data_IF_993185239314
#
_entry.id   IF_993185239314
#
_cell.length_a   1.000
_cell.length_b   1.000
_cell.length_c   1.000
_cell.angle_alpha   90.00
_cell.angle_beta   90.00
_cell.angle_gamma   90.00
#
_symmetry.space_group_name_H-M   'P 1'
#
loop_
_entity.id
_entity.type
_entity.pdbx_description
1 polymer ?
#
# COMPACT_ATOMS: atom_id res chain seq x y z
N UNK A 1 -24.85 -5.72 10.70
CA UNK A 1 -24.96 -4.30 10.88
C UNK A 1 -25.48 -3.38 10.10
N UNK A 2 -25.58 -1.94 10.07
CA UNK A 2 -26.12 -1.36 9.40
C UNK A 2 -24.60 -0.13 8.88
N UNK A 3 -24.22 -0.45 8.09
CA UNK A 3 -22.92 -0.28 7.10
C UNK A 3 -23.35 1.28 7.07
N UNK A 4 -22.32 1.86 8.42
CA UNK A 4 -22.47 3.36 8.54
C UNK A 4 -21.64 4.24 7.04
N UNK A 5 -22.05 4.87 6.31
CA UNK A 5 -21.97 5.45 5.10
C UNK A 5 -21.67 7.05 5.25
N UNK A 6 -20.28 7.52 4.66
CA UNK A 6 -19.95 9.11 4.54
C UNK A 6 -19.80 9.52 3.22
N UNK A 7 -20.40 10.96 3.16
CA UNK A 7 -20.60 11.33 2.08
C UNK A 7 -18.71 12.55 2.61
N UNK A 8 -17.70 12.72 1.37
CA UNK A 8 -16.70 13.00 1.49
C UNK A 8 -15.95 13.67 0.56
N UNK A 9 -15.32 15.31 0.93
CA UNK A 9 -14.72 15.95 0.58
C UNK A 9 -13.49 15.27 -1.27
N UNK A 10 -13.35 15.88 -2.29
CA UNK A 10 -12.34 15.16 -2.71
C UNK A 10 -11.13 14.98 -2.02
N UNK A 11 -10.58 13.43 -1.35
CA UNK A 11 -9.16 13.44 -0.99
C UNK A 11 -7.70 14.00 -1.14
N UNK A 12 -7.90 14.65 -2.24
CA UNK A 12 -6.90 14.85 -3.17
C UNK A 12 -6.78 16.57 -2.69
N UNK A 13 -7.68 17.26 -3.34
CA UNK A 13 -7.86 18.83 -3.03
C UNK A 13 -8.94 19.24 -2.10
N UNK A 14 -9.90 18.44 -1.39
CA UNK A 14 -11.16 18.83 -0.85
C UNK A 14 -11.66 19.26 -1.44
N UNK A 15 -12.05 19.44 -3.01
CA UNK A 15 -13.22 20.21 -3.68
C UNK A 15 -14.51 19.21 -3.12
N UNK A 16 -15.18 19.69 -3.08
CA UNK A 16 -16.89 19.22 -2.89
C UNK A 16 -17.91 19.41 -4.35
N UNK A 17 -16.94 19.82 -5.73
CA UNK A 17 -17.79 19.04 -6.85
C UNK A 17 -17.24 17.99 -7.32
N UNK A 18 -18.16 17.13 -7.88
CA UNK A 18 -17.98 15.93 -8.44
C UNK A 18 -19.23 15.71 -9.70
N UNK A 19 -18.58 14.77 -10.20
CA UNK A 19 -19.48 13.80 -11.41
C UNK A 19 -19.54 13.10 -10.83
N UNK A 20 -20.54 12.00 -11.13
CA UNK A 20 -21.10 10.70 -10.92
C UNK A 20 -20.27 9.90 -11.71
N UNK A 21 -19.46 8.62 -11.68
CA UNK A 21 -18.28 8.19 -12.68
C UNK A 21 -18.82 6.15 -12.93
N UNK A 22 -18.53 5.63 -11.84
CA UNK A 22 -19.16 4.36 -11.94
C UNK A 22 -19.83 4.06 -10.74
N UNK A 23 -20.76 2.87 -11.18
CA UNK A 23 -21.36 1.87 -9.91
C UNK A 23 -21.20 0.84 -10.18
N UNK A 24 -20.88 0.10 -8.96
CA UNK A 24 -20.44 -1.63 -8.96
C UNK A 24 -21.52 -2.24 -7.37
N UNK A 25 -22.26 -2.60 -7.25
CA UNK A 25 -23.00 -3.01 -6.59
C UNK A 25 -23.18 -1.56 -6.03
N UNK A 26 -23.31 -1.85 -4.38
CA UNK A 26 -23.26 -0.39 -3.64
C UNK A 26 -22.32 0.49 -3.80
N UNK A 27 -21.22 0.32 -4.20
CA UNK A 27 -20.10 1.09 -4.31
C UNK A 27 -20.43 1.70 -5.58
N UNK A 28 -20.57 3.01 -5.09
CA UNK A 28 -20.39 4.65 -6.10
C UNK A 28 -19.31 5.54 -5.91
N UNK A 29 -18.49 5.37 -7.46
CA UNK A 29 -17.75 5.73 -7.32
C UNK A 29 -17.82 7.57 -8.39
N UNK A 30 -17.29 8.31 -8.10
CA UNK A 30 -17.01 9.81 -8.50
C UNK A 30 -16.06 10.56 -8.83
N UNK A 31 -16.34 11.38 -10.03
CA UNK A 31 -14.96 12.19 -10.39
C UNK A 31 -14.95 13.77 -9.81
N UNK A 32 -13.89 14.23 -9.47
CA UNK A 32 -13.83 15.43 -8.66
C UNK A 32 -13.53 15.97 -9.57
N UNK A 33 -14.51 17.38 -9.79
CA UNK A 33 -14.29 18.15 -11.16
C UNK A 33 -13.44 19.10 -11.14
N UNK A 34 -12.46 19.41 -9.95
CA UNK A 34 -11.22 20.21 -10.01
C UNK A 34 -9.94 19.18 -10.34
N UNK A 35 -9.75 18.42 -10.03
CA UNK A 35 -8.42 17.32 -10.22
C UNK A 35 -8.80 16.37 -10.58
N UNK A 36 -9.76 15.82 -11.23
CA UNK A 36 -9.83 14.62 -11.72
C UNK A 36 -9.67 13.51 -11.24
N UNK A 37 -9.26 13.39 -9.52
CA UNK A 37 -9.50 12.06 -8.52
C UNK A 37 -10.88 11.53 -8.79
N UNK A 38 -10.37 9.94 -8.89
CA UNK A 38 -11.93 9.31 -8.72
C UNK A 38 -11.97 8.38 -7.16
N UNK A 39 -13.07 8.76 -6.56
CA UNK A 39 -13.07 7.94 -5.20
C UNK A 39 -14.34 7.61 -5.15
N UNK A 40 -14.26 6.73 -3.85
CA UNK A 40 -15.75 6.25 -3.19
C UNK A 40 -16.67 7.32 -2.25
N UNK A 41 -17.74 7.52 -2.90
CA UNK A 41 -18.89 8.61 -1.77
C UNK A 41 -20.08 8.39 -2.42
N UNK A 42 -21.09 7.72 -1.73
CA UNK A 42 -20.73 7.44 0.09
C UNK A 42 -19.37 6.88 -0.03
N UNK A 43 -18.52 6.13 1.05
CA UNK A 43 -17.66 5.93 1.50
C UNK A 43 -18.39 5.01 3.12
N UNK A 44 -17.63 3.67 2.60
CA UNK A 44 -18.30 2.47 3.46
C UNK A 44 -17.06 3.02 5.02
N UNK A 45 -17.70 3.19 6.36
CA UNK A 45 -16.43 3.91 7.53
C UNK A 45 -16.45 2.36 8.11
N UNK A 46 -17.32 1.35 7.79
CA UNK A 46 -16.64 0.10 8.60
C UNK A 46 -15.61 -0.56 8.00
N UNK A 47 -15.13 -0.32 6.84
CA UNK A 47 -14.12 -0.72 6.09
C UNK A 47 -12.66 -0.26 6.29
N UNK A 48 -12.52 1.06 7.06
CA UNK A 48 -11.05 1.82 7.35
C UNK A 48 -10.77 1.62 8.91
N UNK A 49 -11.73 0.29 9.47
CA UNK A 49 -11.66 0.04 10.83
C UNK A 49 -10.38 -1.26 11.39
N UNK A 50 -9.61 -1.32 12.28
CA UNK A 50 -9.16 -2.42 12.53
C UNK A 50 -10.03 -3.76 12.64
N UNK A 51 -11.43 -3.64 13.02
CA UNK A 51 -12.08 -4.45 13.15
C UNK A 51 -12.83 -5.22 12.03
N UNK A 52 -13.13 -4.56 10.68
CA UNK A 52 -12.83 -4.87 9.09
C UNK A 52 -11.90 -5.82 8.96
N UNK A 53 -11.12 -5.61 9.28
CA UNK A 53 -9.89 -6.36 8.74
C UNK A 53 -9.36 -7.28 10.05
N UNK A 54 -9.44 -7.70 10.88
CA UNK A 54 -9.54 -8.56 12.14
C UNK A 54 -10.52 -9.64 11.72
N UNK A 55 -11.88 -8.85 11.25
CA UNK A 55 -13.23 -10.28 10.82
C UNK A 55 -12.42 -10.50 9.46
N UNK A 56 -11.72 -9.88 8.46
CA UNK A 56 -11.31 -10.81 7.43
C UNK A 56 -9.81 -11.32 7.39
N UNK A 57 -9.76 -10.65 8.62
CA UNK A 57 -7.87 -10.88 8.37
C UNK A 57 -7.57 -12.44 8.38
N UNK A 58 -8.23 -13.32 9.73
CA UNK A 58 -7.62 -14.46 9.55
C UNK A 58 -8.25 -15.33 8.61
N UNK A 59 -8.97 -15.48 7.78
CA UNK A 59 -9.42 -15.95 6.45
C UNK A 59 -8.40 -15.68 4.98
N UNK A 60 -8.42 -14.18 5.36
CA UNK A 60 -7.25 -13.99 3.71
C UNK A 60 -6.07 -13.91 3.99
N UNK A 61 -5.60 -12.96 4.79
CA UNK A 61 -4.08 -12.66 5.31
C UNK A 61 -3.79 -13.72 5.92
N UNK A 62 -3.98 -14.28 6.84
CA UNK A 62 -3.26 -15.51 7.33
C UNK A 62 -3.22 -16.93 6.68
N UNK A 63 -4.45 -16.72 5.64
CA UNK A 63 -4.39 -18.36 4.91
C UNK A 63 -3.46 -18.81 4.21
N UNK A 64 -2.84 -19.95 4.28
CA UNK A 64 -1.61 -20.73 3.67
C UNK A 64 -1.47 -20.61 2.69
N UNK A 65 -2.23 -20.39 1.76
CA UNK A 65 -2.07 -19.65 0.03
C UNK A 65 -1.46 -18.03 -0.13
N UNK A 66 -1.87 -17.61 0.66
CA UNK A 66 -1.62 -15.94 1.15
C UNK A 66 -0.17 -16.18 1.59
N UNK A 67 -0.06 -16.60 2.55
CA UNK A 67 1.13 -16.55 3.50
C UNK A 67 2.18 -16.98 2.56
N UNK A 68 2.17 -18.41 1.78
CA UNK A 68 2.93 -18.67 0.98
C UNK A 68 3.73 -17.90 -0.22
N UNK A 69 2.77 -17.01 -0.62
CA UNK A 69 3.03 -15.80 -1.71
C UNK A 69 3.37 -15.11 -0.96
N UNK A 70 3.23 -14.38 -0.19
CA UNK A 70 3.69 -12.93 0.70
C UNK A 70 5.45 -12.92 0.66
N UNK A 71 5.70 -14.33 2.09
CA UNK A 71 7.12 -14.79 2.14
C UNK A 71 8.15 -15.58 1.08
N UNK A 72 7.67 -15.98 -0.30
CA UNK A 72 7.98 -16.58 -1.68
C UNK A 72 9.18 -15.04 -1.71
N UNK A 73 10.05 -15.24 -2.38
CA UNK A 73 11.41 -14.53 -2.81
C UNK A 73 10.85 -13.60 -3.77
N UNK A 74 9.58 -14.14 -4.88
CA UNK A 74 9.82 -13.31 -6.19
C UNK A 74 8.53 -12.31 -5.61
N UNK A 75 7.99 -12.22 -4.39
CA UNK A 75 6.74 -11.39 -4.20
C UNK A 75 7.01 -9.84 -4.47
N UNK A 76 7.84 -9.98 -3.25
CA UNK A 76 8.36 -8.38 -3.48
C UNK A 76 9.70 -7.72 -4.09
N UNK A 77 10.05 -8.83 -4.85
CA UNK A 77 11.57 -8.18 -5.74
C UNK A 77 11.32 -6.94 -6.53
N UNK A 78 10.43 -6.58 -6.52
CA UNK A 78 10.14 -5.20 -7.83
C UNK A 78 10.27 -4.11 -6.29
N UNK A 79 9.33 -4.17 -5.97
CA UNK A 79 9.26 -3.02 -4.12
C UNK A 79 11.09 -2.91 -3.40
N UNK A 80 11.34 -4.15 -3.64
CA UNK A 80 12.56 -4.24 -3.20
C UNK A 80 13.68 -3.73 -3.41
N UNK A 81 13.89 -3.63 -4.51
CA UNK A 81 14.54 -3.49 -5.84
C UNK A 81 14.49 -1.45 -5.97
N UNK A 82 13.34 -1.43 -5.96
CA UNK A 82 13.19 0.64 -5.74
C UNK A 82 13.48 0.22 -5.06
N UNK A 83 13.01 0.20 -3.17
CA UNK A 83 13.60 0.31 -2.53
C UNK A 83 14.91 0.88 -2.50
N UNK A 84 15.65 -0.23 -2.36
CA UNK A 84 16.99 -0.42 -2.25
C UNK A 84 17.87 0.93 -3.22
N UNK A 85 17.13 0.93 -4.56
CA UNK A 85 17.99 2.01 -5.46
C UNK A 85 18.31 3.15 -5.20
N UNK A 86 17.11 3.43 -4.16
CA UNK A 86 16.75 4.65 -2.94
C UNK A 86 17.43 5.28 -1.68
N UNK A 87 17.14 3.68 -0.95
CA UNK A 87 17.26 3.88 0.29
C UNK A 87 18.42 2.32 0.44
N UNK A 88 19.67 2.82 0.91
CA UNK A 88 20.69 1.62 0.87
C UNK A 88 20.62 0.86 2.58
N UNK A 89 20.21 2.14 3.47
CA UNK A 89 20.42 1.31 4.99
C UNK A 89 19.71 2.85 5.38
N UNK A 90 19.28 2.18 6.80
CA UNK A 90 18.62 3.19 7.70
C UNK A 90 17.33 2.72 8.48
N UNK A 91 16.38 3.75 9.00
CA UNK A 91 15.35 3.13 9.75
C UNK A 91 14.02 3.02 9.05
N UNK A 92 13.44 2.05 8.61
CA UNK A 92 12.58 1.59 7.85
C UNK A 92 10.89 1.86 8.63
N UNK A 93 9.92 2.14 8.36
CA UNK A 93 8.70 2.27 9.00
C UNK A 93 7.79 1.51 7.59
N UNK A 94 7.26 0.52 8.04
CA UNK A 94 6.08 0.03 7.35
C UNK A 94 4.67 0.26 7.37
N UNK A 95 3.77 1.33 6.73
CA UNK A 95 2.88 1.75 7.27
C UNK A 95 1.46 0.43 6.46
N UNK A 96 0.92 -0.41 7.33
CA UNK A 96 0.15 -1.01 6.84
C UNK A 96 0.45 -2.08 6.28
N UNK A 97 1.80 -3.00 6.96
CA UNK A 97 2.87 -3.70 7.36
C UNK A 97 2.01 -5.24 7.31
N UNK A 98 0.74 -5.86 7.45
CA UNK A 98 0.07 -7.20 7.51
C UNK A 98 0.90 -7.96 8.18
N UNK A 99 1.05 -8.99 7.49
CA UNK A 99 2.34 -10.42 7.80
C UNK A 99 3.59 -9.50 7.87
N UNK A 100 4.03 -8.49 7.45
CA UNK A 100 5.64 -7.97 7.93
C UNK A 100 6.41 -8.64 6.81
N UNK A 101 5.90 -9.44 5.57
CA UNK A 101 6.43 -10.28 4.57
C UNK A 101 7.28 -8.98 3.91
N UNK A 102 7.27 -7.85 3.27
CA UNK A 102 7.89 -7.00 3.28
C UNK A 102 9.39 -6.92 3.83
N UNK A 103 9.07 -6.38 5.24
CA UNK A 103 9.98 -5.80 6.31
C UNK A 103 10.96 -7.73 6.99
N UNK A 104 10.43 -8.62 6.27
CA UNK A 104 11.28 -9.89 6.49
C UNK A 104 11.41 -10.09 5.43
N UNK A 105 12.13 -9.56 4.01
CA UNK A 105 12.34 -10.21 3.42
C UNK A 105 13.43 -9.29 2.73
N UNK A 106 13.43 -7.25 3.54
CA UNK A 106 14.18 -6.68 3.54
C UNK A 106 15.21 -6.96 4.42
N UNK A 107 15.54 -7.40 5.44
CA UNK A 107 15.94 -8.13 6.87
C UNK A 107 16.94 -9.36 5.94
N UNK A 108 15.95 -9.87 5.16
CA UNK A 108 16.40 -11.44 4.63
C UNK A 108 17.72 -11.13 3.67
N UNK A 109 17.56 -9.90 3.06
CA UNK A 109 18.33 -10.05 1.67
C UNK A 109 19.62 -9.01 1.93
N UNK A 110 19.01 -8.13 2.82
CA UNK A 110 20.73 -6.90 2.99
C UNK A 110 20.43 -6.89 5.00
N UNK A 111 21.17 -8.30 5.20
CA UNK A 111 21.17 -8.00 7.07
C UNK A 111 21.86 -6.90 7.81
N UNK A 112 21.36 -6.41 8.60
CA UNK A 112 22.03 -5.28 9.47
C UNK A 112 22.12 -4.04 8.37
N UNK A 113 21.58 -3.68 7.28
CA UNK A 113 21.53 -2.53 6.90
C UNK A 113 20.11 -1.63 6.97
N UNK A 114 19.14 -2.42 7.63
CA UNK A 114 17.75 -1.65 7.95
C UNK A 114 17.64 -1.81 9.61
N UNK A 115 17.26 -1.02 10.12
CA UNK A 115 16.36 -0.62 11.39
C UNK A 115 14.83 -0.96 10.61
N UNK A 116 14.13 -2.09 11.34
CA UNK A 116 12.56 -2.15 10.51
C UNK A 116 11.38 -1.88 11.53
N UNK A 117 10.81 -1.63 11.39
CA UNK A 117 9.29 -1.28 12.15
C UNK A 117 8.44 -1.25 11.06
N UNK A 118 6.97 -2.59 11.51
CA UNK A 118 5.87 -2.19 10.75
C UNK A 118 4.78 -1.70 11.77
N UNK A 119 3.77 -1.17 11.15
CA UNK A 119 2.44 -1.20 11.75
C UNK A 119 1.41 -1.43 11.32
N UNK A 120 0.09 -1.68 11.62
CA UNK A 120 -1.10 -2.07 11.45
C UNK A 120 -2.25 -2.12 12.31
N UNK A 121 -3.46 -2.03 11.35
CA UNK A 121 -4.84 -1.93 12.58
C UNK A 121 -5.42 -3.24 12.63
N UNK A 122 -4.71 -4.31 11.87
CA UNK A 122 -5.22 -5.59 11.95
C UNK A 122 -3.88 -6.11 13.35
N UNK A 123 -4.50 -7.16 14.61
CA UNK A 123 -4.03 -7.65 15.31
C UNK A 123 -3.41 -9.23 14.89
N UNK A 124 -4.24 -10.16 14.32
CA UNK A 124 -3.94 -11.43 14.31
C UNK A 124 -2.53 -11.46 12.61
N UNK A 125 -2.38 -10.33 11.98
CA UNK A 125 -1.14 -10.71 10.89
C UNK A 125 -0.51 -9.94 11.39
N UNK A 126 -0.41 -8.56 12.22
CA UNK A 126 0.79 -8.57 13.13
C UNK A 126 1.09 -9.28 13.94
N UNK A 127 0.46 -10.49 14.56
CA UNK A 127 0.94 -11.61 15.54
C UNK A 127 2.00 -12.19 14.93
N UNK A 128 1.42 -12.91 13.54
CA UNK A 128 2.52 -13.71 12.64
C UNK A 128 3.85 -12.61 12.20
N UNK A 129 3.54 -11.20 11.74
CA UNK A 129 4.59 -10.74 11.69
C UNK A 129 6.04 -10.59 13.08
N UNK A 130 5.54 -10.61 14.04
CA UNK A 130 6.14 -10.81 15.28
C UNK A 130 6.54 -12.27 15.60
N UNK A 131 6.13 -13.03 15.35
CA UNK A 131 6.40 -14.69 15.10
C UNK A 131 7.69 -14.67 14.14
N UNK A 132 7.26 -13.94 13.12
CA UNK A 132 8.40 -13.92 12.06
C UNK A 132 9.87 -13.26 12.10
N UNK A 133 9.83 -12.48 13.24
CA UNK A 133 10.86 -11.62 14.00
C UNK A 133 10.97 -9.70 13.77
N UNK A 134 9.98 -9.54 12.83
CA UNK A 134 9.52 -8.36 12.11
C UNK A 134 8.93 -7.83 13.22
N UNK A 135 9.77 -6.06 14.20
CA UNK A 135 8.93 -5.60 15.08
C UNK A 135 7.79 -4.70 14.79
N UNK A 136 6.83 -4.76 15.63
CA UNK A 136 5.44 -4.13 15.19
C UNK A 136 5.27 -2.93 16.03
N UNK A 137 3.89 -2.00 15.64
CA UNK A 137 3.35 -1.45 16.30
C UNK A 137 1.93 -1.20 16.20
N UNK A 138 1.08 -1.39 16.70
CA UNK A 138 -0.91 -2.19 16.79
C UNK A 138 -1.55 -0.98 16.93
N UNK A 139 -2.25 -0.93 15.96
CA UNK A 139 -3.48 0.33 15.74
C UNK A 139 -3.19 1.16 14.83
N UNK A 140 -3.77 2.30 14.71
CA UNK A 140 -3.77 3.54 13.78
C UNK A 140 -2.61 4.41 13.64
N UNK A 141 -2.37 4.09 12.60
CA UNK A 141 -1.27 4.77 12.46
C UNK A 141 -1.09 6.23 12.89
N UNK A 142 -2.41 7.21 12.14
CA UNK A 142 -2.13 8.40 12.91
C UNK A 142 -2.41 8.78 14.37
N UNK A 143 -2.76 7.64 15.09
CA UNK A 143 -2.65 7.57 16.79
C UNK A 143 -1.10 7.39 17.29
N UNK A 144 -0.11 6.52 16.55
CA UNK A 144 0.87 6.27 17.06
C UNK A 144 1.42 7.69 17.17
N UNK A 145 2.66 7.51 18.38
CA UNK A 145 3.73 8.50 18.59
C UNK A 145 4.97 7.92 18.18
N UNK A 146 5.42 8.18 17.16
CA UNK A 146 6.92 7.98 16.51
C UNK A 146 7.95 9.00 16.85
N UNK A 147 7.68 10.23 17.34
CA UNK A 147 8.21 10.85 17.54
C UNK A 147 8.58 11.89 16.30
N UNK A 148 8.05 13.32 16.19
CA UNK A 148 8.32 13.86 15.38
C UNK A 148 9.59 15.01 15.34
N UNK A 149 10.19 14.75 14.46
CA UNK A 149 11.32 15.13 13.66
C UNK A 149 11.28 17.00 13.47
N UNK A 150 10.77 17.59 14.87
CA UNK A 150 10.72 18.86 14.81
C UNK A 150 11.52 19.93 15.79
N UNK A 151 11.96 21.35 15.59
CA UNK A 151 12.50 22.56 16.08
C UNK A 151 11.93 22.44 17.53
N UNK A 152 11.27 21.88 18.03
CA UNK A 152 10.98 22.00 19.45
C UNK A 152 10.96 20.94 20.36
N UNK A 153 12.07 20.66 20.67
CA UNK A 153 12.40 19.59 21.99
C UNK A 153 11.62 19.30 23.00
N UNK A 154 10.30 18.70 23.11
CA UNK A 154 9.39 17.64 24.42
C UNK A 154 9.62 16.72 23.71
N UNK A 155 9.97 15.92 23.99
CA UNK A 155 9.33 14.76 23.71
C UNK A 155 8.83 14.30 25.11
N UNK A 156 7.41 13.97 25.07
CA UNK A 156 6.76 13.35 25.59
C UNK A 156 6.75 11.47 25.53
N UNK A 157 6.64 10.69 26.55
CA UNK A 157 6.89 9.53 26.94
C UNK A 157 6.02 8.90 25.98
N UNK A 158 6.33 7.67 25.45
CA UNK A 158 4.98 7.27 24.86
C UNK A 158 4.56 6.31 26.53
N UNK A 159 3.45 6.17 26.76
CA UNK A 159 2.57 5.52 27.44
C UNK A 159 2.90 3.90 27.17
N UNK A 160 3.70 2.98 28.61
CA UNK A 160 3.52 1.65 28.66
C UNK A 160 2.34 0.61 28.43
N UNK A 161 2.53 0.37 26.73
CA UNK A 161 2.12 -0.75 26.74
C UNK A 161 2.97 -1.85 26.97
N UNK A 162 2.03 -3.24 27.21
CA UNK A 162 2.73 -4.17 27.28
C UNK A 162 3.88 -5.27 26.33
N UNK A 163 4.22 -4.86 25.53
CA UNK A 163 5.52 -5.87 24.97
C UNK A 163 7.20 -5.44 25.04
N UNK A 164 7.29 -5.98 25.44
CA UNK A 164 9.25 -5.91 25.04
C UNK A 164 9.46 -6.31 23.36
N UNK A 165 9.41 -5.10 23.09
CA UNK A 165 10.30 -4.67 21.89
C UNK A 165 11.99 -4.90 22.57
N UNK A 166 12.82 -5.51 22.72
CA UNK A 166 13.76 -5.07 23.03
C UNK A 166 14.54 -3.54 22.05
N UNK A 167 14.14 -2.63 22.67
CA UNK A 167 14.63 -1.60 22.82
C UNK A 167 16.24 -1.68 23.12
N UNK A 168 16.87 -1.00 22.08
CA UNK A 168 18.15 -1.03 21.92
C UNK A 168 18.63 0.44 23.44
N UNK A 169 19.16 0.13 24.56
CA UNK A 169 20.21 0.80 25.56
C UNK A 169 19.37 2.37 25.78
N UNK A 170 18.18 2.41 26.02
CA UNK A 170 17.78 3.67 25.98
C UNK A 170 16.14 3.83 25.53
N UNK A 171 15.61 2.87 25.26
CA UNK A 171 14.22 3.27 25.19
C UNK A 171 13.62 4.39 23.52
N UNK A 172 14.77 4.51 23.02
CA UNK A 172 14.42 5.60 21.98
C UNK A 172 14.04 5.00 20.55
N UNK A 173 12.66 5.16 19.65
CA UNK A 173 13.23 5.01 18.03
C UNK A 173 14.51 6.11 17.97
N UNK A 174 14.56 5.80 16.70
CA UNK A 174 15.85 6.67 16.13
C UNK A 174 15.95 8.08 16.29
N UNK A 175 16.47 8.63 17.42
CA UNK A 175 16.00 9.75 17.62
C UNK A 175 16.21 11.17 16.60
N UNK A 176 16.01 10.72 15.48
CA UNK A 176 16.46 11.68 14.11
C UNK A 176 15.17 11.43 13.19
N UNK A 177 14.54 10.32 13.38
CA UNK A 177 13.30 9.94 12.54
C UNK A 177 13.62 9.13 11.89
N UNK A 178 12.57 8.81 10.82
CA UNK A 178 12.87 7.27 10.24
C UNK A 178 13.62 8.03 8.40
N UNK A 179 14.45 6.66 7.77
CA UNK A 179 15.15 7.22 6.72
C UNK A 179 14.45 6.79 5.17
N UNK A 180 12.89 5.89 5.90
CA UNK A 180 12.36 5.90 4.85
C UNK A 180 10.70 5.29 5.46
N UNK A 181 9.82 5.92 4.90
CA UNK A 181 8.05 5.13 5.27
C UNK A 181 7.79 4.69 3.99
N UNK A 182 6.76 3.42 4.08
CA UNK A 182 6.67 2.64 2.95
C UNK A 182 5.08 2.26 3.09
N UNK A 183 4.21 2.72 2.59
CA UNK A 183 2.89 2.24 2.02
C UNK A 183 2.73 1.48 0.47
N UNK A 184 2.68 0.27 0.72
CA UNK A 184 2.81 -0.54 -0.18
C UNK A 184 1.17 -1.23 -0.15
N UNK A 185 -0.05 -0.93 -1.12
CA UNK A 185 -0.79 -0.76 -1.22
C UNK A 185 -2.18 -0.57 -0.02
N UNK A 186 -1.99 0.34 0.45
CA UNK A 186 -2.97 1.29 1.86
C UNK A 186 -3.13 2.70 1.18
N UNK A 187 -2.75 3.44 0.56
CA UNK A 187 -3.49 4.93 0.40
C UNK A 187 -4.69 4.47 -0.36
N UNK A 188 -5.30 3.93 -1.35
CA UNK A 188 -6.16 3.29 -2.00
C UNK A 188 -7.27 3.07 -0.94
N UNK A 189 -6.90 2.23 0.34
CA UNK A 189 -7.96 2.13 1.39
C UNK A 189 -8.56 3.02 1.92
N UNK A 190 -7.95 4.17 2.59
CA UNK A 190 -8.01 5.13 3.49
C UNK A 190 -8.80 6.03 3.03
N UNK A 191 -9.59 6.70 4.23
CA UNK A 191 -10.26 7.77 3.99
C UNK A 191 -9.51 9.11 3.41
N UNK A 192 -8.57 8.82 4.36
CA UNK A 192 -8.50 10.59 4.42
C UNK A 192 -6.32 10.42 3.61
N UNK A 193 -6.31 9.49 2.77
CA UNK A 193 -4.83 9.37 2.57
C UNK A 193 -3.87 10.42 2.47
N UNK A 194 -4.14 11.90 2.49
CA UNK A 194 -3.30 12.80 2.46
C UNK A 194 -2.95 13.24 3.94
N UNK A 195 -3.28 12.82 5.38
CA UNK A 195 -3.03 12.78 6.46
C UNK A 195 -2.17 12.13 6.99
N UNK A 196 -2.17 11.03 6.40
CA UNK A 196 -0.75 9.57 6.14
C UNK A 196 0.20 9.90 5.52
N UNK A 197 0.08 11.11 4.49
CA UNK A 197 0.98 11.81 3.97
C UNK A 197 2.12 12.58 4.57
N UNK A 198 1.07 13.07 5.19
CA UNK A 198 1.39 14.53 6.03
C UNK A 198 2.36 13.99 7.62
N UNK A 199 1.80 12.73 7.92
CA UNK A 199 2.22 12.39 9.00
C UNK A 199 3.66 11.34 8.84
N UNK A 200 3.77 10.90 7.66
CA UNK A 200 4.92 10.38 7.21
C UNK A 200 5.87 11.50 6.58
N UNK A 201 5.45 12.51 6.54
CA UNK A 201 6.49 13.53 6.34
C UNK A 201 7.11 13.97 7.91
N UNK A 202 6.31 14.43 8.82
CA UNK A 202 5.91 14.68 9.88
C UNK A 202 7.74 13.62 10.71
N UNK A 203 7.32 12.67 10.65
CA UNK A 203 8.10 11.52 11.15
C UNK A 203 9.84 11.17 10.21
N UNK A 204 9.90 11.31 9.02
CA UNK A 204 10.56 11.13 7.91
C UNK A 204 11.93 12.57 8.57
N UNK A 205 13.26 11.48 8.55
CA UNK A 205 14.72 12.83 8.53
C UNK A 205 14.34 13.83 7.49
N UNK A 206 15.34 15.01 7.25
CA UNK A 206 15.19 15.79 6.26
C UNK A 206 16.23 15.12 5.11
N UNK A 207 14.99 15.34 3.83
CA UNK A 207 15.37 14.34 2.61
C UNK A 207 15.31 12.59 2.54
N UNK A 208 14.45 12.14 3.91
CA UNK A 208 14.09 10.94 4.22
C UNK A 208 12.68 11.01 2.84
N UNK A 209 12.54 9.23 2.48
CA UNK A 209 11.94 9.21 1.69
C UNK A 209 10.72 8.47 1.76
N UNK A 210 9.49 8.78 1.08
CA UNK A 210 8.04 7.98 1.76
C UNK A 210 7.75 7.46 0.21
N UNK A 211 7.70 5.97 0.12
CA UNK A 211 7.13 5.22 -0.84
C UNK A 211 6.09 4.69 -0.55
N UNK A 212 5.03 5.05 -1.90
CA UNK A 212 3.71 4.74 -2.38
C UNK A 212 3.76 3.79 -3.41
N UNK A 213 2.64 2.79 -3.44
CA UNK A 213 2.72 1.83 -4.43
C UNK A 213 0.93 1.68 -4.14
N UNK A 214 0.12 1.87 -4.86
CA UNK A 214 -1.36 1.94 -5.37
C UNK A 214 -1.23 1.45 -6.66
N UNK A 215 -2.82 0.46 -6.81
CA UNK A 215 -3.62 0.14 -7.83
C UNK A 215 -3.84 1.42 -9.25
N UNK A 216 -3.18 1.81 -10.36
CA UNK A 216 -3.29 2.73 -11.12
C UNK A 216 -4.58 2.65 -12.31
N UNK A 217 -4.87 4.12 -11.76
CA UNK A 217 -6.37 4.35 -12.74
C UNK A 217 -6.19 4.21 -13.87
N UNK A 218 -5.26 4.45 -14.71
CA UNK A 218 -4.90 4.80 -16.13
C UNK A 218 -4.69 3.24 -16.47
N UNK A 219 -4.42 2.26 -15.88
CA UNK A 219 -4.02 0.79 -16.37
C UNK A 219 -5.15 0.52 -17.46
N UNK A 220 -4.25 -0.45 -18.31
CA UNK A 220 -4.86 -0.99 -19.54
C UNK A 220 -6.20 -1.88 -19.43
N UNK A 221 -5.98 -2.31 -18.52
CA UNK A 221 -7.08 -3.30 -17.47
C UNK A 221 -8.31 -2.23 -16.95
N UNK A 222 -8.38 -1.43 -16.62
CA UNK A 222 -8.89 -0.25 -16.06
C UNK A 222 -9.63 0.76 -17.39
N UNK A 223 -9.24 1.02 -18.06
CA UNK A 223 -9.36 1.53 -19.48
C UNK A 223 -10.69 0.38 -20.17
N UNK A 224 -9.94 -0.63 -20.42
CA UNK A 224 -10.71 -2.05 -21.11
C UNK A 224 -12.57 -2.32 -20.42
N UNK A 225 -12.31 -2.58 -19.13
CA UNK A 225 -12.92 -2.91 -18.43
C UNK A 225 -14.37 -1.90 -17.28
N UNK A 226 -13.47 -0.98 -17.23
CA UNK A 226 -14.08 0.48 -16.26
C UNK A 226 -14.39 -0.34 -14.29
N UNK A 227 -15.42 -0.54 -14.31
CA UNK A 227 -16.11 -0.93 -13.40
C UNK A 227 -16.30 -2.95 -12.90
N UNK A 228 -16.32 -3.03 -14.23
CA UNK A 228 -15.86 -4.86 -13.88
C UNK A 228 -14.37 -5.22 -13.51
N UNK A 229 -13.72 -4.29 -13.61
CA UNK A 229 -12.45 -4.79 -13.15
C UNK A 229 -12.35 -5.24 -11.42
N UNK A 230 -11.60 -6.34 -11.79
CA UNK A 230 -11.52 -6.68 -10.23
C UNK A 230 -11.17 -5.68 -9.37
N UNK A 231 -10.70 -5.28 -9.47
CA UNK A 231 -9.79 -4.35 -8.32
C UNK A 231 -10.77 -2.82 -7.80
N UNK A 232 -11.85 -2.80 -9.13
CA UNK A 232 -13.08 -1.86 -8.52
C UNK A 232 -13.72 -2.62 -7.21
N UNK A 233 -13.69 -2.33 -6.43
CA UNK A 233 -14.44 -3.39 -5.01
C UNK A 233 -14.61 -2.10 -3.95
N UNK A 234 -15.12 -2.88 -2.71
CA UNK A 234 -15.37 -1.61 -1.66
C UNK A 234 -14.70 -1.22 -0.45
N UNK A 235 -13.36 -2.13 -0.95
CA UNK A 235 -12.46 -1.69 -0.05
C UNK A 235 -11.16 -0.58 -0.67
N UNK A 236 -11.26 -1.00 -2.22
CA UNK A 236 -10.52 0.88 -2.46
C UNK A 236 -11.55 1.56 -2.73
N UNK A 237 -11.03 2.88 -1.80
CA UNK A 237 -11.82 4.05 -1.47
C UNK A 237 -11.68 4.75 -2.62
N UNK A 238 -10.09 4.84 -3.12
CA UNK A 238 -9.34 5.82 -4.33
C UNK A 238 -8.63 5.15 -5.20
N UNK A 239 -8.65 5.69 -6.06
CA UNK A 239 -8.73 5.35 -7.26
C UNK A 239 -7.32 6.09 -7.96
N UNK A 240 -6.36 5.84 -7.61
CA UNK A 240 -4.79 7.19 -8.40
C UNK A 240 -4.44 6.97 -9.71
N UNK A 241 -4.16 8.14 -10.17
CA UNK A 241 -3.57 8.32 -11.20
C UNK A 241 -2.04 8.69 -10.39
N UNK A 242 -0.90 8.91 -11.61
CA UNK A 242 0.65 9.30 -11.11
C UNK A 242 0.21 11.49 -10.99
N UNK A 243 -0.68 11.60 -11.80
CA UNK A 243 -1.29 13.40 -11.29
C UNK A 243 -1.63 13.48 -9.86
N UNK A 244 -2.87 12.86 -10.04
CA UNK A 244 -3.31 12.82 -8.54
C UNK A 244 -2.54 12.27 -6.60
N UNK A 245 -1.86 10.95 -7.10
CA UNK A 245 -1.20 10.55 -6.41
C UNK A 245 0.13 11.66 -5.96
N UNK A 246 0.91 11.86 -7.02
CA UNK A 246 1.75 13.36 -6.83
C UNK A 246 1.16 14.57 -6.49
N UNK A 247 0.07 15.02 -6.52
CA UNK A 247 -0.50 16.15 -6.50
C UNK A 247 -1.20 16.03 -4.76
N UNK A 248 -1.69 14.31 -4.27
CA UNK A 248 -2.05 14.66 -2.77
C UNK A 248 -0.57 14.94 -1.46
N UNK A 249 0.76 14.95 -1.95
CA UNK A 249 1.78 15.09 -1.05
C UNK A 249 3.09 16.17 -1.92
N UNK A 250 2.65 17.16 -3.00
CA UNK A 250 3.04 18.31 -3.52
C UNK A 250 3.64 19.11 -2.82
N UNK A 251 2.68 18.99 -1.63
CA UNK A 251 3.05 20.89 -0.53
C UNK A 251 4.37 20.12 0.21
N UNK A 252 4.35 18.48 0.46
CA UNK A 252 5.19 17.71 1.43
C UNK A 252 6.54 17.72 0.68
N UNK A 253 6.86 17.49 -0.59
CA UNK A 253 7.33 15.99 -1.72
C UNK A 253 8.21 16.62 -2.53
N UNK A 254 9.01 16.35 -2.58
CA UNK A 254 9.39 16.35 -3.84
C UNK A 254 9.84 15.03 -4.97
N UNK A 255 8.81 14.25 -6.05
CA UNK A 255 8.79 13.53 -6.80
C UNK A 255 10.26 12.84 -7.40
N UNK A 256 11.11 12.19 -6.43
CA UNK A 256 12.20 11.43 -7.15
C UNK A 256 11.88 10.62 -8.02
N UNK A 257 10.95 9.38 -8.28
CA UNK A 257 11.14 8.65 -9.25
C UNK A 257 9.21 8.01 -9.02
N UNK A 258 8.92 7.85 -10.62
CA UNK A 258 7.45 7.59 -11.05
C UNK A 258 7.76 6.15 -11.44
N UNK A 259 7.35 5.24 -11.00
CA UNK A 259 7.19 3.87 -11.92
C UNK A 259 5.83 3.00 -12.38
N UNK A 260 5.72 2.67 -13.22
CA UNK A 260 4.50 1.42 -13.71
C UNK A 260 5.35 0.29 -13.59
N UNK A 261 4.48 -0.36 -13.01
CA UNK A 261 4.82 -2.28 -13.00
C UNK A 261 3.20 -2.81 -13.04
N UNK A 262 3.75 -4.25 -13.78
CA UNK A 262 2.92 -4.94 -13.56
C UNK A 262 1.71 -4.80 -14.38
N UNK A 263 1.52 -6.06 -15.41
CA UNK A 263 0.66 -6.20 -16.30
C UNK A 263 0.10 -7.59 -16.18
N UNK A 264 -1.59 -8.20 -15.76
CA UNK A 264 -1.57 -9.42 -15.66
C UNK A 264 -2.84 -9.86 -16.89
N UNK A 265 -2.94 -9.84 -18.75
CA UNK A 265 -3.86 -10.47 -19.44
C UNK A 265 -5.15 -10.81 -18.99
N UNK A 266 -3.93 -12.53 -18.27
CA UNK A 266 -5.23 -13.59 -17.53
C UNK A 266 -6.59 -12.81 -16.72
N UNK A 267 -6.01 -11.84 -16.02
CA UNK A 267 -7.19 -11.22 -14.76
C UNK A 267 -7.78 -10.33 -16.12
N UNK A 268 -7.29 -9.66 -16.87
CA UNK A 268 -8.11 -8.95 -17.61
C UNK A 268 -8.88 -9.99 -18.72
N UNK A 269 -8.64 -10.95 -19.18
CA UNK A 269 -9.59 -12.16 -19.88
C UNK A 269 -10.49 -12.65 -19.09
N UNK A 270 -10.21 -13.02 -17.65
CA UNK A 270 -10.97 -13.75 -16.72
C UNK A 270 -12.18 -12.76 -16.42
N UNK A 271 -12.15 -11.19 -16.00
CA UNK A 271 -12.85 -9.99 -15.34
C UNK A 271 -14.42 -9.67 -16.88
N UNK A 272 -13.11 -9.84 -17.97
CA UNK A 272 -14.20 -9.96 -19.45
C UNK A 272 -14.83 -10.64 -18.94
N UNK A 273 -14.73 -11.74 -19.60
CA UNK A 273 -15.49 -13.18 -19.56
C UNK A 273 -16.33 -13.57 -18.60
N UNK A 274 -16.06 -13.06 -17.17
CA UNK A 274 -16.98 -13.28 -15.80
C UNK A 274 -17.88 -12.28 -15.52
N UNK A 275 -18.03 -10.82 -16.64
CA UNK A 275 -18.54 -9.76 -16.11
C UNK A 275 -18.28 -8.81 -15.03
N UNK A 276 -17.03 -9.23 -14.36
CA UNK A 276 -16.48 -8.62 -12.94
C UNK A 276 -17.34 -8.79 -11.76
N UNK A 277 -17.97 -10.42 -12.09
CA UNK A 277 -17.93 -11.13 -10.62
C UNK A 277 -16.80 -10.42 -9.35
N UNK A 278 -17.54 -10.51 -8.13
CA UNK A 278 -16.87 -10.41 -7.00
C UNK A 278 -15.91 -11.61 -6.66
N UNK A 279 -14.67 -11.43 -6.79
CA UNK A 279 -14.18 -12.77 -6.08
C UNK A 279 -13.51 -12.81 -4.63
N UNK A 280 -13.65 -14.09 -4.14
CA UNK A 280 -13.64 -14.27 -2.88
C UNK A 280 -12.56 -13.95 -2.33
N UNK A 281 -12.19 -14.33 -1.82
CA UNK A 281 -10.98 -14.05 -0.64
C UNK A 281 -10.24 -15.40 -0.89
N UNK A 282 -11.14 -16.29 -0.95
CA UNK A 282 -10.26 -17.87 -1.22
C UNK A 282 -9.70 -17.75 -2.81
N UNK A 283 -10.38 -17.20 -3.97
CA UNK A 283 -10.30 -17.28 -5.00
C UNK A 283 -9.25 -16.44 -5.09
N UNK A 284 -8.98 -14.92 -4.67
CA UNK A 284 -7.71 -14.41 -4.23
C UNK A 284 -6.69 -14.56 -3.91
N UNK A 285 -6.42 -15.25 -3.04
CA UNK A 285 -5.64 -16.33 -2.07
C UNK A 285 -4.86 -17.57 -3.51
N UNK A 286 -6.11 -17.98 -3.66
CA UNK A 286 -5.48 -18.92 -5.01
C UNK A 286 -4.70 -18.47 -6.55
N UNK A 287 -4.83 -17.47 -6.74
CA UNK A 287 -4.95 -16.88 -7.91
C UNK A 287 -3.35 -15.87 -7.74
N UNK A 288 -3.04 -16.10 -6.41
CA UNK A 288 -1.62 -14.94 -6.29
C UNK A 288 -0.77 -15.94 -5.68
N UNK A 289 -1.27 -17.37 -5.44
CA UNK A 289 -0.47 -18.86 -5.31
C UNK A 289 0.10 -19.15 -6.36
N UNK A 290 -0.76 -19.15 -7.57
CA UNK A 290 -1.04 -19.97 -8.73
C UNK A 290 -0.09 -19.00 -9.42
N UNK A 291 -0.05 -17.38 -9.26
CA UNK A 291 0.80 -16.17 -10.05
C UNK A 291 2.33 -16.50 -9.66
N UNK A 292 2.59 -16.98 -7.96
CA UNK A 292 3.62 -16.79 -7.36
C UNK A 292 4.47 -17.79 -7.91
N UNK A 293 3.75 -18.96 -8.52
CA UNK A 293 4.45 -20.69 -8.60
C UNK A 293 4.32 -20.52 -9.77
N UNK A 294 3.82 -19.43 -11.28
CA UNK A 294 4.38 -19.23 -12.61
C UNK A 294 5.54 -18.73 -12.40
N UNK A 295 5.81 -17.47 -11.50
CA UNK A 295 7.23 -16.79 -11.50
C UNK A 295 8.52 -17.46 -11.43
N UNK A 296 7.88 -18.56 -10.48
CA UNK A 296 8.90 -19.57 -10.37
C UNK A 296 9.40 -20.85 -11.17
N UNK A 297 8.56 -20.84 -12.17
CA UNK A 297 9.23 -21.95 -12.94
C UNK A 297 10.10 -21.62 -13.94
N UNK A 298 11.51 -22.17 -13.98
CA UNK A 298 12.63 -21.55 -15.34
C UNK A 298 12.22 -22.16 -16.36
N UNK A 299 11.19 -23.24 -16.91
CA UNK A 299 11.11 -23.38 -18.29
C UNK A 299 10.28 -21.73 -18.89
N UNK A 300 9.88 -21.38 -18.08
CA UNK A 300 8.80 -20.43 -18.77
C UNK A 300 9.65 -19.08 -19.30
N UNK A 301 11.09 -19.26 -19.03
CA UNK A 301 11.76 -17.96 -19.54
C UNK A 301 11.56 -17.30 -20.98
N UNK A 302 11.25 -18.13 -21.66
CA UNK A 302 10.57 -17.14 -23.15
C UNK A 302 9.53 -16.40 -23.20
N UNK A 303 8.50 -17.15 -22.45
CA UNK A 303 7.34 -16.83 -22.37
C UNK A 303 7.66 -15.26 -21.08
N UNK A 304 7.98 -15.36 -20.08
CA UNK A 304 8.54 -14.39 -19.07
C UNK A 304 9.01 -13.09 -19.89
N UNK A 305 9.94 -13.91 -20.81
CA UNK A 305 10.96 -12.63 -21.80
C UNK A 305 9.64 -12.00 -22.34
N UNK A 306 8.87 -12.30 -23.13
CA UNK A 306 7.95 -11.64 -24.09
C UNK A 306 6.88 -10.40 -23.42
N UNK A 307 6.33 -11.49 -22.26
CA UNK A 307 5.39 -10.45 -21.16
C UNK A 307 6.34 -9.94 -20.31
N UNK A 308 7.33 -9.64 -20.30
CA UNK A 308 8.19 -8.89 -19.57
C UNK A 308 8.78 -7.41 -20.43
N UNK A 309 8.79 -7.59 -22.06
CA UNK A 309 8.27 -6.28 -22.93
C UNK A 309 7.46 -5.82 -22.87
N UNK A 310 6.04 -6.87 -23.03
CA UNK A 310 4.68 -6.17 -23.18
C UNK A 310 4.38 -5.38 -22.09
N UNK A 311 4.84 -5.54 -20.83
CA UNK A 311 4.94 -5.04 -19.17
C UNK A 311 5.92 -3.98 -19.64
N UNK A 312 6.57 -3.93 -20.29
CA UNK A 312 8.06 -2.60 -20.26
C UNK A 312 7.01 -1.38 -21.19
N UNK A 313 6.47 -2.19 -22.42
CA UNK A 313 5.92 -1.18 -23.01
C UNK A 313 4.76 -0.41 -22.60
N UNK A 314 4.22 -1.09 -22.09
CA UNK A 314 2.82 -0.74 -21.23
C UNK A 314 3.03 -0.04 -19.78
N UNK A 315 4.21 0.01 -19.47
CA UNK A 315 4.85 1.20 -18.18
C UNK A 315 5.02 2.55 -18.91
N UNK A 316 6.02 1.94 -19.86
CA UNK A 316 6.02 3.26 -20.90
C UNK A 316 5.41 4.35 -20.97
N UNK A 317 4.10 3.71 -21.22
CA UNK A 317 2.64 4.72 -21.72
C UNK A 317 2.51 4.70 -20.32
N UNK A 318 1.86 4.52 -18.83
CA UNK A 318 1.72 4.37 -18.21
C UNK A 318 0.98 3.85 -17.98
N UNK A 319 0.30 2.47 -18.91
CA UNK A 319 -0.84 1.48 -18.94
C UNK A 319 -0.71 0.38 -17.51
N UNK A 320 0.00 0.31 -17.30
CA UNK A 320 0.53 -0.79 -16.03
C UNK A 320 -0.44 -0.88 -15.11
N UNK A 321 -0.63 -1.94 -14.10
CA UNK A 321 -1.37 -2.03 -13.76
C UNK A 321 -1.34 -1.33 -12.09
N UNK A 322 0.01 -1.62 -11.79
CA UNK A 322 0.51 -0.54 -10.43
C UNK A 322 1.29 0.54 -10.66
N UNK A 323 0.90 1.46 -9.93
CA UNK A 323 1.82 3.14 -9.87
C UNK A 323 2.86 2.64 -8.32
N UNK A 324 3.92 2.80 -9.16
CA UNK A 324 4.62 3.12 -7.45
C UNK A 324 5.75 5.01 -7.66
N UNK A 325 5.36 5.56 -6.57
CA UNK A 325 5.97 6.72 -6.79
C UNK A 325 6.96 7.03 -5.38
N UNK A 326 8.02 7.33 -5.67
CA UNK A 326 9.05 7.53 -4.44
C UNK A 326 8.86 8.96 -4.46
N UNK A 327 8.91 10.04 -3.43
CA UNK A 327 8.49 10.79 -2.73
C UNK A 327 9.68 10.87 -2.03
N UNK A 328 10.00 12.34 -2.07
CA UNK A 328 11.15 12.54 -1.14
C UNK A 328 10.84 14.05 -0.19
N UNK A 329 11.19 14.12 1.07
CA UNK A 329 10.61 14.94 1.75
C UNK A 329 11.75 16.30 1.56
N UNK A 330 11.16 17.40 1.53
CA UNK A 330 11.59 19.20 1.29
C UNK A 330 12.39 18.79 2.23
N UNK A 331 13.83 19.57 1.93
CA UNK A 331 14.80 19.94 3.04
C UNK A 331 14.60 21.07 4.25
#
# INVERSE_FOLDING_TARGET
MIESHIHRACPVCAGTSFLAHWQKGDLRLVRCRNCGMVYASPAPTGMTTGEYYDAAGVDYYLSPAKLASDYADVRFARELRLFRKHCLRGAVLDVGCSSGAFLFQLQQRWPGDYEILGTDVSGAPLDYAESRGVPVVRGNFLEQDFGESGEHGKLIAPHPGPLSVRRGEGGRWPGEGFDAVTFWAVLEHLTEPKRFLEKAHAILKPGGLCFVLVPNYQSLALRLLGAKYRYVYPQHLNYFTAATLIRLGEDKFAVAETKFTHFNPVVIWQDWRDGGREVSNAERGALLQQTTAYKQKAWLKPVKALYGLTEKFLAAFGLADNLAVVLRKHS
#
